data_IF_139285118932
#
_entry.id   IF_139285118932
#
_cell.length_a   1.000
_cell.length_b   1.000
_cell.length_c   1.000
_cell.angle_alpha   90.00
_cell.angle_beta   90.00
_cell.angle_gamma   90.00
#
_symmetry.space_group_name_H-M   'P 1'
#
loop_
_entity.id
_entity.type
_entity.pdbx_description
1 polymer ?
#
# COMPACT_ATOMS: atom_id res chain seq x y z
N UNK A 1 -11.34 -36.20 -61.59
CA UNK A 1 -12.81 -36.20 -60.68
C UNK A 1 -12.25 -36.00 -59.26
N UNK A 2 -12.46 -34.04 -58.64
CA UNK A 2 -12.06 -33.96 -57.22
C UNK A 2 -13.05 -34.38 -56.37
N UNK A 3 -12.45 -35.03 -55.37
CA UNK A 3 -13.33 -35.31 -54.17
C UNK A 3 -12.07 -34.32 -53.04
N UNK A 4 -12.45 -33.07 -52.62
CA UNK A 4 -14.03 -33.14 -51.55
C UNK A 4 -13.58 -33.75 -50.04
N UNK A 5 -12.69 -33.13 -49.80
CA UNK A 5 -12.63 -33.20 -48.10
C UNK A 5 -12.52 -32.11 -47.28
N UNK A 6 -13.30 -31.92 -46.68
CA UNK A 6 -13.59 -30.88 -45.50
C UNK A 6 -13.18 -31.39 -44.35
N UNK A 7 -12.70 -30.65 -43.60
CA UNK A 7 -12.24 -30.74 -42.33
C UNK A 7 -11.34 -29.17 -41.75
N UNK A 8 -12.04 -28.05 -41.59
CA UNK A 8 -11.09 -27.09 -41.05
C UNK A 8 -11.59 -26.99 -39.63
N UNK A 9 -11.10 -27.91 -38.76
CA UNK A 9 -11.54 -27.61 -36.61
C UNK A 9 -10.05 -27.56 -36.67
N UNK A 10 -9.68 -26.04 -36.53
CA UNK A 10 -8.45 -25.63 -35.59
C UNK A 10 -9.23 -25.36 -34.39
N UNK A 11 -9.54 -26.39 -33.65
CA UNK A 11 -9.90 -25.61 -32.16
C UNK A 11 -8.91 -24.90 -31.55
N UNK A 12 -9.60 -23.60 -30.78
CA UNK A 12 -8.99 -22.81 -29.88
C UNK A 12 -8.74 -23.87 -28.62
N UNK A 13 -7.14 -24.32 -28.58
CA UNK A 13 -6.96 -25.31 -27.78
C UNK A 13 -6.04 -23.59 -26.85
N UNK A 14 -7.16 -23.15 -26.36
CA UNK A 14 -6.76 -21.91 -25.23
C UNK A 14 -7.01 -23.25 -23.57
N UNK A 15 -6.46 -23.96 -23.96
CA UNK A 15 -6.13 -24.78 -22.23
C UNK A 15 -5.14 -24.48 -21.73
N UNK A 16 -5.26 -23.90 -20.68
CA UNK A 16 -4.10 -23.70 -19.64
C UNK A 16 -3.30 -23.13 -19.50
N UNK A 17 -2.49 -22.12 -20.30
CA UNK A 17 -1.76 -21.20 -20.16
C UNK A 17 -2.08 -21.02 -18.47
N UNK A 18 -1.74 -21.75 -17.70
CA UNK A 18 -1.15 -21.90 -15.77
C UNK A 18 -0.14 -20.97 -15.88
N UNK A 19 -0.68 -19.49 -15.87
CA UNK A 19 0.08 -18.63 -16.02
C UNK A 19 0.79 -18.88 -14.58
N UNK A 20 2.45 -19.40 -15.21
CA UNK A 20 3.10 -19.36 -14.07
C UNK A 20 3.55 -17.86 -13.41
N UNK A 21 2.00 -17.16 -12.85
CA UNK A 21 2.55 -16.17 -12.78
C UNK A 21 3.57 -15.83 -10.93
N UNK A 22 5.02 -15.46 -10.98
CA UNK A 22 5.08 -16.10 -9.66
C UNK A 22 4.72 -14.74 -8.85
N UNK A 23 4.18 -15.82 -7.69
CA UNK A 23 3.75 -15.12 -6.84
C UNK A 23 4.67 -14.16 -6.28
N UNK A 24 4.24 -12.88 -6.40
CA UNK A 24 5.43 -12.00 -5.84
C UNK A 24 5.82 -11.57 -4.99
N UNK A 25 7.11 -12.38 -4.76
CA UNK A 25 7.64 -12.69 -3.03
C UNK A 25 7.67 -11.47 -2.33
N UNK A 26 7.44 -10.44 -2.94
CA UNK A 26 7.56 -9.13 -2.31
C UNK A 26 6.48 -8.33 -2.73
N UNK A 27 5.95 -7.22 -1.69
CA UNK A 27 5.35 -6.44 -1.97
C UNK A 27 5.05 -5.61 -3.09
N UNK A 28 4.10 -5.41 -3.96
CA UNK A 28 3.90 -5.20 -4.88
C UNK A 28 4.08 -3.55 -4.78
N UNK A 29 4.79 -2.37 -5.80
CA UNK A 29 4.56 -1.09 -5.66
C UNK A 29 3.22 -0.57 -5.03
N UNK A 30 2.24 -1.08 -6.01
CA UNK A 30 0.58 -1.19 -5.34
C UNK A 30 0.77 -0.95 -3.88
N UNK A 31 1.08 -2.01 -3.39
CA UNK A 31 0.50 -2.48 -2.06
C UNK A 31 1.07 -1.20 -0.64
N UNK A 32 2.33 -1.10 -1.44
CA UNK A 32 3.19 0.15 -0.67
C UNK A 32 2.45 1.68 -0.73
N UNK A 33 1.85 1.60 -1.77
CA UNK A 33 1.15 3.34 -2.24
C UNK A 33 -0.55 3.13 -1.47
N UNK A 34 -0.70 2.13 -1.22
CA UNK A 34 -2.50 1.66 -0.85
C UNK A 34 -2.21 1.98 0.30
N UNK A 35 -0.94 1.01 1.44
CA UNK A 35 -0.52 0.98 2.75
C UNK A 35 -0.10 2.55 3.09
N UNK A 36 0.42 3.73 2.58
CA UNK A 36 0.61 4.55 2.52
C UNK A 36 -0.59 5.45 2.51
N UNK A 37 -1.80 5.43 1.13
CA UNK A 37 -3.19 5.81 1.51
C UNK A 37 -3.95 5.62 2.76
N UNK A 38 -3.70 4.53 3.18
CA UNK A 38 -4.39 3.95 4.58
C UNK A 38 -4.22 4.86 5.96
N UNK A 39 -2.43 4.53 5.87
CA UNK A 39 -2.23 5.42 6.96
C UNK A 39 -2.57 6.92 6.82
N UNK A 40 -1.98 7.81 5.83
CA UNK A 40 -2.63 9.06 5.61
C UNK A 40 -4.29 9.14 5.77
N UNK A 41 -5.16 8.13 5.50
CA UNK A 41 -6.61 8.06 5.77
C UNK A 41 -6.96 7.89 7.54
N UNK A 42 -5.94 7.35 7.78
CA UNK A 42 -6.51 7.24 9.21
C UNK A 42 -5.74 8.09 10.01
N UNK A 43 -4.55 8.40 9.65
CA UNK A 43 -4.42 10.08 10.39
C UNK A 43 -4.99 11.05 9.98
N UNK A 44 -5.65 10.92 9.04
CA UNK A 44 -6.87 12.27 8.55
C UNK A 44 -7.86 12.41 9.56
N UNK A 45 -8.22 11.55 9.83
CA UNK A 45 -9.68 10.52 10.68
C UNK A 45 -9.62 11.72 12.22
N UNK A 46 -8.27 11.91 12.48
CA UNK A 46 -7.78 12.35 13.86
C UNK A 46 -8.23 13.96 13.99
N UNK A 47 -8.91 14.73 13.97
CA UNK A 47 -8.59 15.87 14.10
C UNK A 47 -7.85 16.14 15.15
N UNK A 48 -7.55 17.96 14.13
CA UNK A 48 -6.15 18.10 14.28
C UNK A 48 -4.61 17.44 14.27
N UNK A 49 -4.64 16.46 13.85
CA UNK A 49 -3.71 16.03 12.97
C UNK A 49 -3.21 16.01 11.48
N UNK A 50 -2.46 16.51 11.16
CA UNK A 50 -2.21 16.62 9.39
C UNK A 50 -1.19 15.79 9.31
N UNK A 51 -1.15 14.72 7.92
CA UNK A 51 -0.12 14.06 7.25
C UNK A 51 0.80 14.56 6.51
N UNK A 52 1.94 15.48 6.65
CA UNK A 52 2.63 15.76 5.98
C UNK A 52 3.91 15.15 5.12
N UNK A 53 3.96 14.00 5.75
CA UNK A 53 4.96 12.46 4.78
C UNK A 53 4.61 11.61 5.29
N UNK A 54 4.73 10.93 4.55
CA UNK A 54 4.94 9.17 4.53
C UNK A 54 5.33 7.99 4.18
N UNK A 55 6.80 7.97 4.73
CA UNK A 55 8.05 7.00 4.02
C UNK A 55 7.83 5.67 4.20
N UNK A 56 7.58 4.82 3.19
CA UNK A 56 8.03 3.56 3.42
C UNK A 56 8.57 3.01 2.78
N UNK A 57 9.94 2.25 3.35
CA UNK A 57 11.16 1.53 2.07
C UNK A 57 10.77 -0.01 2.70
N UNK A 58 11.28 -0.35 1.85
CA UNK A 58 11.53 -1.95 1.85
C UNK A 58 12.62 -2.33 2.34
N UNK A 59 12.38 -3.15 3.53
CA UNK A 59 13.46 -3.45 4.27
C UNK A 59 13.85 -5.05 4.21
N UNK A 60 12.62 -5.73 3.53
CA UNK A 60 12.67 -7.42 2.90
C UNK A 60 11.87 -7.24 2.42
N UNK A 61 11.41 -8.45 1.26
CA UNK A 61 10.20 -8.92 0.58
C UNK A 61 9.19 -8.97 0.98
N UNK A 62 9.14 -9.05 2.68
CA UNK A 62 7.88 -8.92 3.41
C UNK A 62 7.47 -7.97 4.45
N UNK A 63 8.72 -7.22 4.63
CA UNK A 63 8.69 -6.48 5.55
C UNK A 63 8.53 -5.00 4.65
N UNK A 64 8.24 -3.93 4.95
CA UNK A 64 8.22 -2.35 5.31
C UNK A 64 8.36 -1.99 6.06
N UNK A 65 9.54 -1.01 6.65
CA UNK A 65 9.74 0.04 7.33
C UNK A 65 9.59 1.26 7.22
N UNK A 66 9.52 2.45 7.89
CA UNK A 66 9.35 3.92 7.79
C UNK A 66 8.75 4.71 8.39
N UNK A 67 8.27 5.82 8.17
CA UNK A 67 7.95 6.59 9.09
C UNK A 67 6.26 7.42 8.82
N UNK A 68 5.90 8.00 9.63
CA UNK A 68 5.20 9.33 8.99
C UNK A 68 5.16 10.24 10.03
N UNK A 69 5.37 11.27 8.93
CA UNK A 69 5.48 12.96 9.77
C UNK A 69 4.01 13.57 10.06
N UNK A 70 3.61 14.04 10.55
CA UNK A 70 2.65 14.21 11.67
C UNK A 70 2.71 16.06 12.21
N UNK A 71 2.25 16.63 11.70
CA UNK A 71 1.51 17.97 12.33
C UNK A 71 0.25 18.22 12.79
N UNK A 72 0.76 19.08 14.42
CA UNK A 72 -0.68 19.01 15.33
C UNK A 72 -0.94 20.23 14.79
N UNK A 73 -2.54 20.46 14.40
CA UNK A 73 -2.97 21.53 14.24
C UNK A 73 -4.23 21.93 14.95
N UNK A 74 -4.56 20.82 15.89
CA UNK A 74 -5.17 20.99 16.97
C UNK A 74 -5.11 21.75 18.07
N UNK A 75 -4.25 22.82 17.99
CA UNK A 75 -3.81 24.04 18.66
C UNK A 75 -4.18 25.40 18.17
N UNK A 76 -5.29 25.44 16.74
CA UNK A 76 -5.98 26.44 16.25
C UNK A 76 -6.66 27.09 17.83
N UNK A 77 -6.96 26.27 19.06
CA UNK A 77 -7.82 26.92 20.03
C UNK A 77 -6.65 27.73 20.52
N UNK A 78 -5.46 27.05 21.31
CA UNK A 78 -4.60 27.71 21.72
C UNK A 78 -4.18 28.65 21.01
N UNK A 79 -3.82 28.91 19.20
CA UNK A 79 -3.39 30.53 19.17
C UNK A 79 -3.92 31.97 19.53
N UNK A 80 -4.92 31.51 20.39
CA UNK A 80 -5.50 33.05 21.16
C UNK A 80 -4.58 33.34 22.38
N UNK A 81 -3.91 32.42 22.89
CA UNK A 81 -2.79 32.06 23.80
C UNK A 81 -1.56 32.42 23.87
N UNK A 82 -0.95 32.74 22.28
CA UNK A 82 0.40 33.28 21.98
C UNK A 82 0.89 32.24 22.10
N UNK A 83 0.88 31.25 21.91
CA UNK A 83 1.75 29.82 21.88
C UNK A 83 1.66 29.04 20.98
N UNK A 84 3.12 29.77 19.72
CA UNK A 84 3.11 28.94 18.56
C UNK A 84 3.65 27.59 18.62
N UNK A 85 2.86 26.03 19.04
CA UNK A 85 2.78 25.18 19.64
C UNK A 85 2.44 24.63 17.56
N UNK A 86 3.73 24.55 16.88
CA UNK A 86 4.05 23.85 15.71
C UNK A 86 4.73 22.31 16.35
N UNK A 87 3.88 21.29 17.18
CA UNK A 87 4.82 20.37 17.07
C UNK A 87 4.49 19.12 16.16
N UNK A 88 5.68 18.95 15.94
CA UNK A 88 5.75 17.84 14.81
C UNK A 88 5.96 16.47 14.92
N UNK A 89 5.41 15.79 15.05
CA UNK A 89 5.65 14.54 15.56
C UNK A 89 6.07 13.57 14.33
N UNK A 90 6.53 12.61 14.81
CA UNK A 90 7.23 11.37 13.82
C UNK A 90 7.02 10.18 14.40
N UNK A 91 6.10 9.00 14.00
CA UNK A 91 5.40 7.60 14.05
C UNK A 91 6.70 7.41 13.38
N UNK A 92 7.18 6.18 13.91
CA UNK A 92 7.76 4.92 13.20
C UNK A 92 6.75 3.83 12.81
N UNK A 93 6.76 3.66 11.42
CA UNK A 93 5.58 2.87 10.89
C UNK A 93 6.16 1.85 10.16
N UNK A 94 5.61 -0.20 10.43
CA UNK A 94 6.21 -0.85 10.02
C UNK A 94 4.88 -1.72 9.47
N UNK A 95 4.87 -2.13 8.21
CA UNK A 95 4.34 -3.19 7.33
C UNK A 95 4.72 -4.59 7.79
N UNK A 96 4.25 -5.62 7.84
CA UNK A 96 4.06 -7.27 7.48
C UNK A 96 3.40 -8.21 6.72
N UNK A 97 3.97 -8.61 5.59
CA UNK A 97 2.76 -9.63 5.24
C UNK A 97 3.24 -10.89 5.88
N UNK A 98 1.95 -11.55 6.14
CA UNK A 98 1.89 -12.64 6.71
C UNK A 98 1.63 -14.12 5.90
N UNK A 99 2.18 -15.08 6.32
CA UNK A 99 1.61 -16.22 4.90
C UNK A 99 0.84 -16.46 4.17
N UNK A 100 -0.30 -15.81 4.83
CA UNK A 100 -1.96 -15.96 4.31
C UNK A 100 -1.91 -14.90 2.99
N UNK A 101 -0.65 -13.83 2.72
CA UNK A 101 -0.51 -13.01 1.65
C UNK A 101 -1.59 -11.21 2.44
N UNK A 102 -1.60 -11.65 3.90
CA UNK A 102 -2.13 -10.75 4.55
C UNK A 102 -1.22 -9.49 5.05
N UNK A 103 -1.53 -8.22 4.84
CA UNK A 103 -1.06 -7.19 4.83
C UNK A 103 -1.16 -6.10 6.08
N UNK A 104 -0.19 -7.00 7.47
CA UNK A 104 -0.62 -5.92 8.58
C UNK A 104 0.45 -4.71 8.68
N UNK A 105 -0.65 -3.79 9.02
CA UNK A 105 0.46 -2.51 9.23
C UNK A 105 0.22 -1.70 10.93
N UNK A 106 1.53 -1.35 11.28
CA UNK A 106 1.41 -0.60 12.60
C UNK A 106 2.22 0.67 12.92
N UNK A 107 1.65 1.50 12.86
CA UNK A 107 2.88 2.94 13.44
C UNK A 107 2.70 3.53 15.17
N UNK A 108 3.52 3.30 15.38
CA UNK A 108 4.23 3.83 16.91
C UNK A 108 4.55 4.86 16.84
#
# INVERSE_FOLDING_TARGET
MTNGGFFTVAAIVAVGAWVLWPKPAAFAQKDVDKIKEDIRTEFSKRDGLKVIDVQLIRENDRKLVGFVKLEIEALAELKSLGGLFHGTMIKECTASMDENWQTLWSCR
#
